data_IF_260673229902
#
_entry.id   IF_260673229902
#
_cell.length_a   1.000
_cell.length_b   1.000
_cell.length_c   1.000
_cell.angle_alpha   90.00
_cell.angle_beta   90.00
_cell.angle_gamma   90.00
#
_symmetry.space_group_name_H-M   'P 1'
#
loop_
_entity.id
_entity.type
_entity.pdbx_description
1 polymer ?
#
# COMPACT_ATOMS: atom_id res chain seq x y z
N UNK A 1 -18.92 3.06 -7.77
CA UNK A 1 -19.22 2.06 -7.33
C UNK A 1 -17.56 1.23 -6.20
N UNK A 2 -16.96 1.39 -5.21
CA UNK A 2 -15.89 1.47 -4.90
C UNK A 2 -15.83 0.13 -3.85
N UNK A 3 -15.20 -0.97 -4.92
CA UNK A 3 -15.13 -2.68 -4.36
C UNK A 3 -13.28 -2.05 -3.55
N UNK A 4 -13.35 -1.74 -2.92
CA UNK A 4 -12.25 -1.87 -1.57
C UNK A 4 -12.26 -3.22 -1.40
N UNK A 5 -10.89 -3.89 -1.54
CA UNK A 5 -10.65 -5.23 -1.56
C UNK A 5 -9.36 -5.22 -0.52
N UNK A 6 -9.61 -5.69 0.88
CA UNK A 6 -8.28 -5.88 1.71
C UNK A 6 -7.74 -7.60 1.12
N UNK A 7 -6.92 -7.61 0.81
CA UNK A 7 -5.95 -8.82 0.45
C UNK A 7 -4.60 -8.76 1.30
N UNK A 8 -4.48 -9.94 1.90
CA UNK A 8 -3.87 -10.30 2.99
C UNK A 8 -3.20 -11.46 2.46
N UNK A 9 -1.30 -11.27 2.46
CA UNK A 9 -0.34 -12.26 2.55
C UNK A 9 0.12 -12.75 3.41
N UNK A 10 -0.52 -14.23 3.62
CA UNK A 10 -0.07 -15.15 4.77
C UNK A 10 1.04 -16.05 4.15
N UNK A 11 1.92 -15.63 3.24
CA UNK A 11 2.98 -16.53 3.11
C UNK A 11 4.51 -16.01 3.58
N UNK A 12 5.36 -17.44 3.94
CA UNK A 12 6.56 -17.24 5.32
C UNK A 12 7.23 -16.47 4.65
N UNK A 13 7.61 -15.54 5.50
CA UNK A 13 8.62 -14.32 5.16
C UNK A 13 7.96 -12.98 4.81
N UNK A 14 6.57 -13.09 4.27
CA UNK A 14 6.04 -12.18 3.42
C UNK A 14 4.91 -11.97 4.00
N UNK A 15 4.80 -11.04 5.06
CA UNK A 15 3.64 -10.02 5.37
C UNK A 15 3.68 -8.87 4.95
N UNK A 16 2.09 -8.64 3.74
CA UNK A 16 1.72 -7.74 3.34
C UNK A 16 0.07 -7.39 3.70
N UNK A 17 -0.51 -6.18 3.68
CA UNK A 17 -1.69 -6.26 3.64
C UNK A 17 -2.01 -4.64 2.71
N UNK A 18 -2.68 -4.96 1.88
CA UNK A 18 -2.68 -4.01 0.77
C UNK A 18 -4.23 -3.95 0.54
N UNK A 19 -4.59 -2.95 0.66
CA UNK A 19 -6.42 -1.72 0.45
C UNK A 19 -5.99 -1.42 -0.79
N UNK A 20 -6.96 -2.36 -1.72
CA UNK A 20 -6.80 -1.77 -3.46
C UNK A 20 -8.48 -1.57 -3.67
N UNK A 21 -8.13 0.11 -4.36
CA UNK A 21 -9.45 0.83 -4.57
C UNK A 21 -8.66 1.18 -6.22
N UNK A 22 -9.95 1.27 -6.77
CA UNK A 22 -9.80 1.39 -8.18
C UNK A 22 -9.01 2.31 -8.93
N UNK A 23 -8.71 3.46 -7.97
CA UNK A 23 -7.54 4.83 -8.36
C UNK A 23 -6.48 4.83 -7.41
N UNK A 24 -6.03 4.16 -6.08
CA UNK A 24 -5.52 4.49 -5.43
C UNK A 24 -5.07 2.84 -4.52
N UNK A 25 -3.81 2.29 -5.00
CA UNK A 25 -3.43 1.37 -3.79
C UNK A 25 -2.75 1.66 -2.37
N UNK A 26 -2.92 0.61 -1.17
CA UNK A 26 -2.25 1.47 0.30
C UNK A 26 -1.51 0.10 0.85
N UNK A 27 -0.09 -0.24 0.54
CA UNK A 27 0.14 -1.04 1.16
C UNK A 27 1.13 -1.06 2.10
N UNK A 28 0.75 -1.63 3.67
CA UNK A 28 1.64 -2.29 4.56
C UNK A 28 2.18 -3.64 4.01
N UNK A 29 3.45 -3.74 4.39
CA UNK A 29 3.84 -4.87 3.53
C UNK A 29 5.90 -4.47 4.07
N UNK A 30 6.23 -6.14 3.99
CA UNK A 30 8.01 -5.86 4.32
C UNK A 30 8.47 -5.98 2.41
N UNK A 31 9.79 -5.15 2.29
CA UNK A 31 10.31 -4.84 1.39
C UNK A 31 10.44 -5.82 0.43
N UNK A 32 10.60 -7.54 0.61
CA UNK A 32 10.44 -8.50 0.04
C UNK A 32 9.23 -8.45 -0.82
N UNK A 33 7.99 -8.66 -0.14
CA UNK A 33 6.12 -8.37 -0.28
C UNK A 33 6.25 -7.07 -1.21
N UNK A 34 6.47 -6.28 -1.16
CA UNK A 34 6.40 -4.79 -1.70
C UNK A 34 7.14 -4.67 -3.82
N UNK A 35 8.24 -5.53 -2.99
CA UNK A 35 8.85 -5.67 -4.64
C UNK A 35 8.22 -7.05 -5.88
N UNK A 36 7.67 -8.11 -4.85
CA UNK A 36 7.04 -8.88 -5.70
C UNK A 36 5.76 -8.61 -5.76
N UNK A 37 4.75 -7.61 -5.18
CA UNK A 37 3.37 -7.25 -5.72
C UNK A 37 3.67 -5.82 -6.67
N UNK A 38 4.86 -5.39 -6.72
CA UNK A 38 4.97 -4.32 -8.18
C UNK A 38 5.39 -5.11 -9.12
N UNK A 39 5.73 -6.26 -9.16
CA UNK A 39 6.51 -7.24 -10.03
C UNK A 39 5.26 -7.54 -10.91
N UNK A 40 3.58 -8.69 -10.48
CA UNK A 40 2.94 -9.04 -10.53
C UNK A 40 2.12 -7.70 -10.95
N UNK A 41 1.84 -6.67 -10.58
CA UNK A 41 0.78 -5.81 -10.67
C UNK A 41 1.54 -4.93 -12.33
N UNK A 42 2.38 -4.82 -12.80
CA UNK A 42 3.23 -4.62 -13.96
C UNK A 42 2.86 -5.72 -14.68
N UNK A 43 3.16 -7.01 -14.49
CA UNK A 43 3.11 -8.11 -15.17
C UNK A 43 1.18 -7.95 -15.54
N UNK A 44 0.51 -7.86 -14.73
CA UNK A 44 -1.35 -8.05 -14.99
C UNK A 44 -1.46 -6.49 -15.46
N UNK A 45 -0.72 -6.18 -16.09
CA UNK A 45 -0.88 -4.51 -17.38
C UNK A 45 -1.60 -3.55 -15.99
N UNK A 46 -2.00 -3.65 -15.05
CA UNK A 46 -2.02 -2.20 -14.21
C UNK A 46 -1.10 -1.13 -14.61
N UNK A 47 -1.94 -0.06 -14.89
CA UNK A 47 -1.02 1.61 -14.62
C UNK A 47 -1.09 1.91 -13.07
N UNK A 48 -0.41 1.67 -12.52
CA UNK A 48 0.08 1.94 -11.36
C UNK A 48 0.71 3.42 -11.02
N UNK A 49 0.75 4.25 -10.46
CA UNK A 49 0.99 5.65 -9.70
C UNK A 49 2.28 5.13 -9.19
N UNK A 50 4.33 5.97 -9.15
CA UNK A 50 5.09 5.46 -8.54
C UNK A 50 4.44 5.33 -6.96
N UNK A 51 5.65 4.41 -6.54
CA UNK A 51 4.82 4.36 -4.54
C UNK A 51 5.47 5.19 -4.52
N UNK A 52 4.67 5.72 -3.13
CA UNK A 52 5.42 6.74 -2.35
C UNK A 52 5.66 5.73 -1.03
N UNK A 53 6.48 6.46 -0.07
CA UNK A 53 6.64 5.33 1.02
C UNK A 53 6.36 6.64 2.25
N UNK A 54 5.75 6.59 3.37
CA UNK A 54 5.26 6.36 4.59
C UNK A 54 6.49 6.13 5.03
N UNK A 55 6.89 7.75 5.85
CA UNK A 55 8.21 8.07 6.36
C UNK A 55 7.51 8.81 8.17
N UNK A 56 8.38 9.29 9.06
CA UNK A 56 8.17 10.11 10.19
C UNK A 56 7.87 11.51 9.26
N UNK A 57 8.97 11.92 8.14
CA UNK A 57 9.03 13.16 8.00
C UNK A 57 7.77 13.31 6.31
N UNK A 58 7.32 12.20 6.16
CA UNK A 58 6.93 12.13 4.65
C UNK A 58 5.65 11.31 4.46
N UNK A 59 4.30 11.76 4.75
CA UNK A 59 3.02 11.78 4.75
C UNK A 59 2.47 11.35 3.34
N UNK A 60 1.62 10.36 3.73
CA UNK A 60 0.98 9.97 2.40
C UNK A 60 -0.56 10.47 2.05
N UNK A 61 -0.86 10.94 1.34
CA UNK A 61 -2.52 11.32 0.60
C UNK A 61 -2.79 9.59 0.24
N UNK A 62 -3.94 9.32 0.56
CA UNK A 62 -4.79 8.71 0.42
C UNK A 62 -6.21 8.63 0.31
N UNK A 63 -6.65 8.10 -1.08
CA UNK A 63 -8.26 8.87 -1.12
C UNK A 63 -9.07 10.38 -0.34
N UNK A 64 -7.81 11.36 -0.55
CA UNK A 64 -8.48 12.38 0.20
C UNK A 64 -8.19 12.87 1.45
N UNK A 65 -7.37 11.58 2.62
CA UNK A 65 -7.35 11.35 3.46
C UNK A 65 -5.37 11.80 3.38
N UNK A 66 -5.08 11.90 4.54
CA UNK A 66 -3.36 12.25 5.04
C UNK A 66 -3.16 11.68 5.82
N UNK A 67 -2.34 10.20 5.80
CA UNK A 67 -1.68 9.19 6.98
C UNK A 67 -0.20 9.88 7.11
N UNK A 68 -0.30 9.55 8.30
CA UNK A 68 1.23 10.24 8.88
C UNK A 68 1.48 9.25 10.10
N UNK A 69 2.27 9.49 10.05
CA UNK A 69 3.67 8.31 10.97
C UNK A 69 3.83 8.75 12.37
N UNK A 70 3.23 8.97 13.41
CA UNK A 70 3.51 9.60 14.64
C UNK A 70 3.49 8.59 15.53
N UNK A 71 4.91 8.35 16.21
CA UNK A 71 5.09 7.55 18.03
C UNK A 71 4.64 6.18 17.11
N UNK A 72 5.37 6.03 15.98
CA UNK A 72 4.79 4.82 15.42
C UNK A 72 3.62 3.87 15.21
N UNK A 73 2.79 4.88 15.43
CA UNK A 73 1.61 4.56 14.87
C UNK A 73 1.04 4.98 13.43
N UNK A 74 0.09 4.89 12.95
CA UNK A 74 -0.22 5.51 11.53
C UNK A 74 -1.64 5.95 11.75
N UNK A 75 -1.75 6.92 11.52
CA UNK A 75 -2.78 7.92 11.95
C UNK A 75 -3.55 8.28 10.70
N UNK A 76 -4.82 8.00 10.22
CA UNK A 76 -5.70 8.80 9.15
C UNK A 76 -6.52 9.78 9.74
N UNK A 77 -5.93 10.63 9.33
CA UNK A 77 -6.66 12.82 8.90
C UNK A 77 -7.74 12.30 7.85
#
# INVERSE_FOLDING_TARGET
MFNSCLLICTAEGKFGVVGMQTDNILILGNAKFVAIEEKELIKAGFTIKPREKLTPKTPLIFNGCILTNKNCEVQLH
#
